data_IF_745620805813
#
_entry.id   IF_745620805813
#
_cell.length_a   1.000
_cell.length_b   1.000
_cell.length_c   1.000
_cell.angle_alpha   90.00
_cell.angle_beta   90.00
_cell.angle_gamma   90.00
#
_symmetry.space_group_name_H-M   'P 1'
#
loop_
_entity.id
_entity.type
_entity.pdbx_description
1 polymer ?
#
# COMPACT_ATOMS: atom_id res chain seq x y z
N UNK A 1 -2.33 13.89 24.17
CA UNK A 1 -1.17 13.04 23.58
C UNK A 1 -1.71 12.22 22.57
N UNK A 2 -0.92 12.38 21.54
CA UNK A 2 -1.26 11.58 19.89
C UNK A 2 -0.41 10.87 19.55
N UNK A 3 -0.79 9.43 20.13
CA UNK A 3 -0.31 8.16 19.96
C UNK A 3 -0.21 8.20 18.33
N UNK A 4 1.02 8.35 17.97
CA UNK A 4 1.65 8.09 16.70
C UNK A 4 1.45 6.76 16.24
N UNK A 5 0.22 5.82 16.08
CA UNK A 5 0.38 5.24 15.81
C UNK A 5 1.51 5.03 14.48
N UNK A 6 2.83 4.42 14.63
CA UNK A 6 3.72 4.28 13.92
C UNK A 6 3.04 3.55 12.64
N UNK A 7 2.42 4.45 11.73
CA UNK A 7 2.40 3.83 10.28
C UNK A 7 2.88 3.11 9.75
N UNK A 8 3.09 1.52 10.46
CA UNK A 8 4.60 0.86 10.27
C UNK A 8 4.96 0.52 8.57
N UNK A 9 3.54 0.79 7.62
CA UNK A 9 3.46 0.97 5.80
C UNK A 9 4.34 2.08 5.72
N UNK A 10 4.29 3.76 6.79
CA UNK A 10 4.84 4.71 6.09
C UNK A 10 5.98 4.63 6.45
N UNK A 11 6.52 4.23 7.42
CA UNK A 11 8.10 4.29 7.80
C UNK A 11 8.68 2.98 7.52
N UNK A 12 9.09 1.69 6.69
CA UNK A 12 9.25 0.91 6.67
C UNK A 12 11.25 1.19 6.25
N UNK A 13 11.13 2.24 5.32
CA UNK A 13 12.80 2.86 5.45
C UNK A 13 13.43 3.29 6.83
N UNK A 14 12.45 4.02 7.32
CA UNK A 14 13.17 4.30 8.62
C UNK A 14 13.61 3.47 9.59
N UNK A 15 12.16 1.97 10.03
CA UNK A 15 12.67 0.95 10.54
C UNK A 15 13.28 0.18 10.86
N UNK A 16 13.93 0.03 8.86
CA UNK A 16 14.72 -0.84 8.65
C UNK A 16 16.58 -0.46 9.22
N UNK A 17 16.59 1.63 8.84
CA UNK A 17 17.95 2.01 9.13
C UNK A 17 17.39 1.98 10.19
N UNK A 18 16.67 2.40 11.08
CA UNK A 18 16.95 2.65 12.50
C UNK A 18 17.38 1.05 13.27
N UNK A 19 17.14 0.19 12.53
CA UNK A 19 17.76 -1.10 13.80
C UNK A 19 18.74 -1.79 13.13
N UNK A 20 19.55 -1.34 12.16
CA UNK A 20 20.43 -1.50 11.59
C UNK A 20 21.74 -0.61 12.51
N UNK A 21 21.09 0.60 12.43
CA UNK A 21 21.85 1.47 13.70
C UNK A 21 22.08 1.19 14.69
N UNK A 22 20.97 0.61 15.40
CA UNK A 22 20.84 0.40 16.61
C UNK A 22 20.95 -0.79 17.14
N UNK A 23 20.84 -1.87 16.41
CA UNK A 23 21.40 -3.30 16.76
C UNK A 23 22.51 -4.12 15.61
N UNK A 24 22.55 -3.26 14.92
CA UNK A 24 24.13 -3.59 13.62
C UNK A 24 25.52 -4.18 14.10
N UNK A 25 25.56 -3.60 15.66
CA UNK A 25 26.76 -3.97 16.07
C UNK A 25 26.30 -5.47 16.92
N UNK A 26 25.26 -5.49 16.96
CA UNK A 26 25.31 -6.89 17.84
C UNK A 26 25.42 -8.03 17.38
N UNK A 27 25.91 -9.23 18.01
CA UNK A 27 25.84 -10.50 17.94
C UNK A 27 24.82 -11.46 17.32
N UNK A 28 23.47 -11.17 17.85
CA UNK A 28 22.59 -11.61 17.26
C UNK A 28 21.40 -11.01 16.19
N UNK A 29 22.31 -10.11 15.78
CA UNK A 29 21.49 -9.04 14.57
C UNK A 29 21.62 -9.88 13.28
N UNK A 30 21.02 -9.71 12.25
CA UNK A 30 21.02 -10.27 10.69
C UNK A 30 22.63 -9.65 10.38
N UNK A 31 23.79 -10.65 10.03
CA UNK A 31 25.15 -9.85 9.37
C UNK A 31 24.66 -9.40 7.67
N UNK A 32 25.19 -8.66 7.64
CA UNK A 32 24.84 -8.13 5.84
C UNK A 32 26.05 -8.62 5.61
N UNK A 33 25.07 -9.62 4.21
CA UNK A 33 26.18 -10.34 3.57
C UNK A 33 27.31 -9.56 2.66
N UNK A 34 28.56 -9.73 2.44
CA UNK A 34 29.17 -9.38 1.74
C UNK A 34 29.49 -8.71 0.72
N UNK A 35 28.56 -9.11 -0.46
CA UNK A 35 27.35 -8.67 -1.75
C UNK A 35 26.58 -7.23 -1.51
N UNK A 36 26.50 -6.97 -0.09
CA UNK A 36 25.37 -6.11 0.43
C UNK A 36 25.95 -4.50 0.12
N UNK A 37 26.00 -3.85 -0.83
CA UNK A 37 26.43 -2.35 -0.73
C UNK A 37 25.19 -1.43 0.04
N UNK A 38 25.93 -0.58 1.07
CA UNK A 38 24.44 0.49 1.80
C UNK A 38 24.44 1.27 0.81
N UNK A 39 24.46 1.62 -0.02
CA UNK A 39 23.69 2.40 -1.38
C UNK A 39 22.64 1.77 -2.22
N UNK A 40 23.10 0.31 -2.61
CA UNK A 40 22.17 -0.49 -3.30
C UNK A 40 21.09 -0.59 -2.43
N UNK A 41 21.30 -0.65 -0.99
CA UNK A 41 20.24 -1.25 0.43
C UNK A 41 19.10 -0.01 -0.04
N UNK A 42 19.87 1.53 0.62
CA UNK A 42 19.23 2.30 0.39
C UNK A 42 17.89 2.75 -0.70
N UNK A 43 18.84 2.55 -1.74
CA UNK A 43 17.94 2.50 -3.07
C UNK A 43 16.84 1.44 -2.98
N UNK A 44 17.16 0.78 -2.31
CA UNK A 44 16.15 -0.84 -2.50
C UNK A 44 14.82 -0.36 -1.16
N UNK A 45 15.07 0.32 -0.23
CA UNK A 45 14.70 0.44 0.79
C UNK A 45 13.35 1.67 0.06
N UNK A 46 14.10 2.66 -0.12
CA UNK A 46 13.74 4.25 -1.19
C UNK A 46 12.76 3.57 -2.40
N UNK A 47 12.82 2.92 -3.09
CA UNK A 47 11.52 2.42 -4.22
C UNK A 47 10.90 1.73 -3.12
N UNK A 48 11.17 0.40 -2.48
CA UNK A 48 10.30 0.27 -1.62
C UNK A 48 9.07 0.86 -1.10
N UNK A 49 9.35 1.83 -0.48
CA UNK A 49 8.63 2.81 0.25
C UNK A 49 7.85 3.38 -0.75
N UNK A 50 8.27 3.97 -1.69
CA UNK A 50 7.86 4.96 -2.92
C UNK A 50 6.67 3.93 -3.46
N UNK A 51 6.59 2.86 -3.45
CA UNK A 51 5.83 1.44 -4.19
C UNK A 51 4.64 1.62 -3.21
N UNK A 52 4.73 1.29 -1.87
CA UNK A 52 3.92 1.43 -1.06
C UNK A 52 3.09 2.55 -0.45
N UNK A 53 3.47 4.10 -0.60
CA UNK A 53 3.05 5.37 -1.05
C UNK A 53 2.91 5.90 -2.41
N UNK A 54 2.96 4.90 -3.26
CA UNK A 54 1.83 5.38 -4.74
C UNK A 54 0.54 5.49 -4.30
N UNK A 55 -0.10 5.10 -3.89
CA UNK A 55 -1.49 4.72 -3.61
C UNK A 55 -2.21 6.11 -2.60
N UNK A 56 -1.25 6.84 -2.55
CA UNK A 56 -1.24 8.23 -1.24
C UNK A 56 -2.25 7.54 -0.18
N UNK A 57 -2.48 8.74 0.88
CA UNK A 57 -3.11 8.61 2.22
C UNK A 57 -4.38 8.21 1.89
N UNK A 58 -4.56 7.48 3.15
CA UNK A 58 -5.77 6.62 3.46
C UNK A 58 -7.10 8.26 3.10
N UNK A 59 -6.78 9.08 3.17
CA UNK A 59 -8.12 9.88 3.08
C UNK A 59 -8.14 9.90 1.62
N UNK A 60 -6.84 10.71 1.01
CA UNK A 60 -6.91 10.86 -0.67
C UNK A 60 -7.50 9.59 -1.32
N UNK A 61 -7.02 8.14 -1.02
CA UNK A 61 -7.63 7.29 -1.46
C UNK A 61 -9.55 6.87 -1.58
N UNK A 62 -9.95 7.16 0.15
CA UNK A 62 -11.53 7.26 0.60
C UNK A 62 -11.90 8.26 -0.28
N UNK A 63 -11.85 9.84 -0.81
CA UNK A 63 -11.65 10.69 -1.65
C UNK A 63 -12.10 10.18 -2.97
N UNK A 64 -10.98 9.85 -3.48
CA UNK A 64 -11.16 9.18 -4.90
C UNK A 64 -11.65 8.15 -5.30
N UNK A 65 -12.14 7.12 -4.17
CA UNK A 65 -12.93 6.24 -4.57
C UNK A 65 -14.57 6.21 -4.30
N UNK A 66 -14.89 7.20 -3.20
CA UNK A 66 -15.71 7.62 -2.79
C UNK A 66 -16.85 8.93 -4.24
N UNK A 67 -16.11 9.35 -4.62
CA UNK A 67 -16.22 10.56 -6.10
C UNK A 67 -16.87 9.49 -7.03
N UNK A 68 -16.04 8.39 -7.22
CA UNK A 68 -16.26 7.56 -8.38
C UNK A 68 -17.14 6.42 -7.96
N UNK A 69 -17.97 6.19 -6.83
CA UNK A 69 -18.79 5.38 -6.21
C UNK A 69 -20.07 6.40 -6.89
N UNK A 70 -20.32 7.77 -6.61
CA UNK A 70 -21.53 8.44 -6.51
C UNK A 70 -21.57 8.91 -7.83
N UNK A 71 -20.50 9.15 -9.09
CA UNK A 71 -21.01 9.10 -10.45
C UNK A 71 -22.08 8.29 -10.91
N UNK A 72 -21.96 7.18 -11.05
CA UNK A 72 -23.12 6.59 -11.71
C UNK A 72 -24.08 6.47 -11.38
N UNK A 73 -24.64 7.42 -9.64
CA UNK A 73 -26.09 7.82 -9.32
C UNK A 73 -25.76 9.36 -9.51
N UNK A 74 -25.14 10.36 -10.01
CA UNK A 74 -25.81 11.10 -10.82
C UNK A 74 -25.92 11.53 -11.92
N UNK A 75 -25.03 10.55 -13.05
CA UNK A 75 -25.36 10.29 -14.36
C UNK A 75 -27.12 10.00 -14.28
N UNK A 76 -27.45 8.91 -13.60
CA UNK A 76 -28.57 8.28 -13.64
C UNK A 76 -30.10 9.24 -13.09
N UNK A 77 -29.68 10.31 -12.15
CA UNK A 77 -30.47 11.31 -11.49
C UNK A 77 -30.71 12.19 -12.53
N UNK A 78 -29.76 12.37 -13.53
CA UNK A 78 -30.17 13.46 -14.77
C UNK A 78 -31.13 13.03 -15.49
N UNK A 79 -31.50 11.72 -15.72
CA UNK A 79 -32.49 10.95 -16.59
C UNK A 79 -34.20 10.76 -15.43
N UNK A 80 -35.26 11.72 -16.89
CA UNK A 80 -35.96 11.33 -16.34
C UNK A 80 -36.67 9.75 -15.92
N UNK A 81 -37.22 9.17 -15.29
CA UNK A 81 -37.12 7.77 -14.57
C UNK A 81 -37.75 6.77 -15.72
N UNK A 82 -38.25 7.85 -16.47
CA UNK A 82 -39.24 6.84 -17.87
C UNK A 82 -38.06 6.54 -18.75
N UNK A 83 -37.14 7.15 -19.08
CA UNK A 83 -36.54 7.30 -19.88
C UNK A 83 -34.98 5.86 -19.13
N UNK A 84 -34.78 5.56 -18.17
CA UNK A 84 -34.54 4.82 -17.46
C UNK A 84 -34.50 3.55 -17.65
N UNK A 85 -33.66 2.05 -17.98
CA UNK A 85 -33.85 0.96 -18.03
C UNK A 85 -34.92 0.30 -16.74
N UNK A 86 -34.41 0.51 -15.93
CA UNK A 86 -35.30 -0.41 -14.57
C UNK A 86 -35.80 0.73 -13.82
N UNK A 87 -36.93 1.98 -14.22
CA UNK A 87 -37.78 2.65 -14.11
C UNK A 87 -36.96 3.17 -12.41
N UNK A 88 -38.08 3.05 -11.57
CA UNK A 88 -37.87 3.67 -9.81
C UNK A 88 -36.34 3.03 -9.28
N UNK A 89 -36.37 1.51 -9.94
CA UNK A 89 -34.83 0.55 -9.01
C UNK A 89 -33.91 1.63 -9.72
N UNK A 90 -33.73 1.95 -10.79
CA UNK A 90 -32.70 2.60 -11.23
C UNK A 90 -31.68 3.58 -9.98
N UNK A 91 -31.97 3.78 -9.57
CA UNK A 91 -31.50 4.51 -8.45
C UNK A 91 -30.42 3.68 -7.67
N UNK A 92 -31.00 2.53 -7.13
CA UNK A 92 -30.46 1.46 -6.50
C UNK A 92 -29.43 0.69 -7.21
N UNK A 93 -29.53 0.46 -8.78
CA UNK A 93 -28.84 -0.25 -9.73
C UNK A 93 -27.27 0.81 -9.32
N UNK A 94 -27.73 1.97 -9.57
CA UNK A 94 -26.75 3.49 -9.59
C UNK A 94 -25.46 3.31 -8.35
N UNK A 95 -26.19 3.17 -7.06
CA UNK A 95 -25.91 2.85 -5.88
C UNK A 95 -24.89 1.58 -5.90
N UNK A 96 -25.46 0.16 -6.24
CA UNK A 96 -24.77 -0.66 -6.39
C UNK A 96 -23.72 -0.65 -7.51
N UNK A 97 -23.69 -0.16 -8.79
CA UNK A 97 -22.97 -0.20 -9.77
C UNK A 97 -21.54 0.56 -9.26
N UNK A 98 -21.58 1.53 -8.74
CA UNK A 98 -21.13 2.94 -8.28
C UNK A 98 -20.06 2.21 -7.26
N UNK A 99 -20.87 1.29 -6.22
CA UNK A 99 -19.76 0.44 -5.11
C UNK A 99 -19.21 -0.36 -5.89
N UNK A 100 -19.91 -1.28 -6.88
CA UNK A 100 -19.07 -2.41 -7.02
C UNK A 100 -17.72 -1.87 -8.13
N UNK A 101 -17.71 -0.65 -9.03
CA UNK A 101 -16.76 0.18 -9.64
C UNK A 101 -15.50 0.38 -8.89
N UNK A 102 -16.09 1.13 -7.97
CA UNK A 102 -15.25 1.95 -6.97
C UNK A 102 -14.75 0.48 -6.27
N UNK A 103 -15.05 -0.70 -5.71
CA UNK A 103 -14.48 -1.48 -5.16
C UNK A 103 -13.07 -2.31 -6.10
N UNK A 104 -13.89 -2.38 -7.64
CA UNK A 104 -13.28 -3.45 -8.37
C UNK A 104 -11.82 -2.19 -8.55
N UNK A 105 -11.89 -0.68 -8.72
CA UNK A 105 -10.78 0.01 -8.91
C UNK A 105 -9.78 -0.56 -7.69
N UNK A 106 -10.11 -0.19 -6.60
CA UNK A 106 -9.57 -0.24 -5.55
C UNK A 106 -8.84 -1.72 -5.57
N UNK A 107 -9.36 -2.33 -5.97
CA UNK A 107 -8.81 -3.71 -6.08
C UNK A 107 -7.70 -4.08 -6.97
N UNK A 108 -7.70 -3.65 -8.13
CA UNK A 108 -6.58 -3.15 -9.32
C UNK A 108 -5.76 -2.69 -8.53
N UNK A 109 -5.96 -1.33 -7.72
CA UNK A 109 -4.88 -0.63 -7.25
C UNK A 109 -4.28 -1.56 -6.64
N UNK A 110 -4.68 -2.14 -5.33
CA UNK A 110 -3.71 -2.97 -4.44
C UNK A 110 -3.20 -4.14 -4.99
N UNK A 111 -3.54 -4.62 -6.30
CA UNK A 111 -3.09 -5.86 -6.97
C UNK A 111 -2.05 -4.71 -7.65
N UNK A 112 -1.77 -3.76 -7.98
CA UNK A 112 -0.53 -3.34 -8.70
C UNK A 112 0.43 -2.88 -7.69
N UNK A 113 0.17 -2.41 -6.63
CA UNK A 113 1.13 -2.51 -5.64
C UNK A 113 1.94 -3.53 -5.43
N UNK A 114 0.82 -4.48 -5.26
CA UNK A 114 1.56 -6.33 -4.96
C UNK A 114 2.55 -6.86 -5.90
N UNK A 115 2.32 -6.56 -7.17
CA UNK A 115 2.66 -6.90 -8.36
C UNK A 115 4.04 -6.09 -8.50
N UNK A 116 4.10 -4.64 -8.41
CA UNK A 116 5.39 -4.09 -7.95
C UNK A 116 6.23 -4.57 -7.14
N UNK A 117 5.79 -4.62 -5.54
CA UNK A 117 6.61 -4.82 -4.88
C UNK A 117 6.90 -6.05 -5.23
N UNK A 118 6.35 -7.39 -5.80
CA UNK A 118 6.99 -8.44 -5.91
C UNK A 118 7.94 -8.63 -6.85
N UNK A 119 7.64 -7.95 -7.74
CA UNK A 119 8.86 -7.37 -8.70
C UNK A 119 10.05 -6.67 -8.58
N UNK A 120 9.84 -5.99 -7.47
CA UNK A 120 11.17 -5.47 -6.78
C UNK A 120 11.93 -6.47 -5.48
N UNK A 121 11.00 -7.05 -5.12
CA UNK A 121 11.90 -8.54 -4.17
C UNK A 121 12.42 -9.47 -5.46
N UNK A 122 11.58 -9.76 -6.32
CA UNK A 122 12.51 -10.99 -7.15
C UNK A 122 13.93 -10.16 -8.25
N UNK A 123 13.70 -8.73 -8.37
CA UNK A 123 14.79 -8.39 -8.96
C UNK A 123 15.81 -8.69 -8.43
N UNK A 124 16.05 -8.15 -6.84
CA UNK A 124 16.46 -7.92 -5.72
C UNK A 124 16.51 -8.97 -4.08
N UNK A 125 16.91 -10.19 -5.12
CA UNK A 125 16.72 -11.04 -4.02
C UNK A 125 17.26 -11.34 -2.62
N UNK A 126 18.64 -11.02 -2.63
CA UNK A 126 19.44 -10.88 -1.81
C UNK A 126 19.31 -9.87 -0.74
N UNK A 127 18.75 -8.19 -1.29
CA UNK A 127 18.20 -7.07 -0.34
C UNK A 127 16.92 -7.40 0.16
N UNK A 128 16.04 -7.73 -0.31
CA UNK A 128 14.89 -8.73 -0.12
C UNK A 128 14.94 -9.69 1.39
N UNK A 129 15.88 -10.64 1.09
CA UNK A 129 16.07 -11.50 2.17
C UNK A 129 16.66 -11.19 3.44
N UNK A 130 17.72 -10.33 3.21
CA UNK A 130 18.29 -8.90 4.48
C UNK A 130 17.14 -8.25 5.17
N UNK A 131 16.34 -7.79 4.40
CA UNK A 131 15.31 -6.82 5.15
C UNK A 131 14.41 -7.69 5.66
N UNK A 132 14.27 -8.87 5.48
CA UNK A 132 12.76 -9.68 5.78
C UNK A 132 13.67 -10.45 6.91
N UNK A 133 14.79 -10.55 7.14
CA UNK A 133 15.74 -11.04 8.63
C UNK A 133 15.71 -9.74 9.47
N UNK A 134 16.01 -8.45 8.91
CA UNK A 134 15.88 -7.51 10.14
C UNK A 134 14.69 -7.07 10.45
N UNK A 135 13.61 -7.13 9.73
CA UNK A 135 11.96 -7.04 9.95
C UNK A 135 11.50 -8.51 11.07
N UNK A 136 12.13 -9.64 11.06
CA UNK A 136 11.68 -10.78 11.31
C UNK A 136 12.40 -10.34 12.70
N UNK A 137 13.79 -9.77 13.06
CA UNK A 137 14.36 -9.59 14.29
C UNK A 137 13.93 -9.07 15.03
N UNK A 138 13.29 -7.66 14.41
CA UNK A 138 12.55 -6.77 14.62
C UNK A 138 11.27 -6.93 15.62
N UNK A 139 10.66 -7.85 14.84
CA UNK A 139 9.15 -8.35 15.81
C UNK A 139 9.93 -9.50 16.86
N UNK A 140 10.61 -9.71 16.78
CA UNK A 140 11.12 -10.99 17.88
C UNK A 140 11.40 -10.36 18.86
N UNK A 141 12.12 -8.39 19.15
CA UNK A 141 12.75 -7.97 20.05
C UNK A 141 11.16 -7.24 20.41
N UNK A 142 10.00 -6.87 20.00
CA UNK A 142 9.06 -6.64 20.10
C UNK A 142 7.96 -7.01 21.46
N UNK A 143 7.88 -8.58 21.27
CA UNK A 143 7.61 -9.75 22.29
C UNK A 143 8.45 -10.33 22.88
#
# INVERSE_FOLDING_TARGET
MKELHVNILNDYEHLIINAIERHGDEMDFPGKDEDINRKDLDDYLYEYQRILDSEGTQRAQLTKYGIVAVVPILIMSAFPEQMLPWGRDSLWVGLFLGLVIAMLLKGLSMLSVRVRLSRLRKINPVLASYTDKIAAYMKKELY
#
